data_IF_749295974045
#
_entry.id   IF_749295974045
#
_cell.length_a   1.000
_cell.length_b   1.000
_cell.length_c   1.000
_cell.angle_alpha   90.00
_cell.angle_beta   90.00
_cell.angle_gamma   90.00
#
_symmetry.space_group_name_H-M   'P 1'
#
loop_
_entity.id
_entity.type
_entity.pdbx_description
1 polymer ?
#
# COMPACT_ATOMS: atom_id res chain seq x y z
N UNK A 1 -8.87 -40.13 -6.51
CA UNK A 1 -8.62 -39.74 -7.68
C UNK A 1 -9.25 -38.41 -7.57
N UNK A 2 -11.01 -38.58 -8.18
CA UNK A 2 -11.79 -37.76 -8.04
C UNK A 2 -11.97 -36.65 -7.70
N UNK A 3 -12.08 -37.12 -6.05
CA UNK A 3 -11.73 -35.77 -5.16
C UNK A 3 -11.13 -35.03 -4.28
N UNK A 4 -9.19 -35.83 -4.62
CA UNK A 4 -8.06 -34.81 -4.59
C UNK A 4 -8.21 -34.31 -5.85
N UNK A 5 -8.71 -33.95 -6.92
CA UNK A 5 -8.43 -33.15 -8.13
C UNK A 5 -9.40 -32.36 -7.53
N UNK A 6 -10.90 -32.24 -7.68
CA UNK A 6 -11.78 -31.38 -6.94
C UNK A 6 -11.19 -30.68 -5.91
N UNK A 7 -10.79 -31.36 -4.67
CA UNK A 7 -9.99 -30.63 -3.65
C UNK A 7 -8.57 -29.88 -4.07
N UNK A 8 -7.68 -30.12 -5.23
CA UNK A 8 -6.80 -29.24 -5.74
C UNK A 8 -7.87 -27.86 -6.89
N UNK A 9 -8.71 -28.50 -7.19
CA UNK A 9 -9.00 -27.64 -7.92
C UNK A 9 -9.54 -26.29 -7.09
N UNK A 10 -10.37 -26.94 -6.35
CA UNK A 10 -11.21 -25.77 -5.30
C UNK A 10 -10.00 -25.36 -4.06
N UNK A 11 -9.02 -25.69 -4.26
CA UNK A 11 -7.65 -25.13 -3.32
C UNK A 11 -6.55 -24.25 -4.28
N UNK A 12 -7.19 -24.39 -5.70
CA UNK A 12 -6.11 -22.94 -6.68
C UNK A 12 -7.63 -22.51 -6.45
N UNK A 13 -8.82 -22.47 -6.31
CA UNK A 13 -9.68 -21.21 -6.49
C UNK A 13 -10.29 -20.64 -5.22
N UNK A 14 -9.60 -21.02 -3.87
CA UNK A 14 -9.52 -20.53 -2.73
C UNK A 14 -8.36 -19.60 -2.58
N UNK A 15 -7.66 -19.14 -3.94
CA UNK A 15 -7.10 -17.92 -3.44
C UNK A 15 -7.13 -17.20 -5.12
N UNK A 16 -8.26 -17.33 -5.30
CA UNK A 16 -8.78 -16.22 -6.77
C UNK A 16 -9.17 -15.06 -5.67
N UNK A 17 -8.42 -13.71 -6.40
CA UNK A 17 -8.77 -12.65 -5.73
C UNK A 17 -10.09 -12.11 -6.24
N UNK A 18 -10.82 -11.81 -5.45
CA UNK A 18 -12.06 -10.99 -6.26
C UNK A 18 -12.03 -10.00 -7.07
N UNK A 19 -12.15 -10.63 -8.52
CA UNK A 19 -11.85 -9.41 -9.51
C UNK A 19 -13.58 -8.26 -9.41
N UNK A 20 -14.04 -8.01 -9.18
CA UNK A 20 -14.66 -6.64 -8.72
C UNK A 20 -14.12 -5.87 -7.39
N UNK A 21 -12.99 -6.35 -6.67
CA UNK A 21 -12.07 -5.72 -5.74
C UNK A 21 -11.44 -5.11 -6.27
N UNK A 22 -11.56 -4.21 -6.77
CA UNK A 22 -10.41 -2.71 -6.64
C UNK A 22 -9.11 -2.53 -5.51
N UNK A 23 -9.63 -3.03 -4.57
CA UNK A 23 -8.21 -2.99 -3.29
C UNK A 23 -7.61 -4.27 -3.32
N UNK A 24 -8.04 -5.02 -4.50
CA UNK A 24 -7.42 -6.78 -4.07
C UNK A 24 -5.66 -6.36 -4.49
N UNK A 25 -5.10 -7.50 -4.19
CA UNK A 25 -3.44 -7.24 -4.24
C UNK A 25 -2.57 -7.40 -5.63
N UNK A 26 -3.31 -7.93 -7.00
CA UNK A 26 -2.94 -7.45 -8.21
C UNK A 26 -3.55 -5.85 -8.64
N UNK A 27 -4.45 -5.70 -8.54
CA UNK A 27 -4.55 -3.94 -8.60
C UNK A 27 -3.75 -3.17 -7.44
N UNK A 28 -3.19 -3.72 -6.17
CA UNK A 28 -2.52 -2.48 -5.49
C UNK A 28 -1.19 -2.70 -5.97
N UNK A 29 -0.63 -3.91 -6.72
CA UNK A 29 0.76 -3.87 -6.60
C UNK A 29 0.70 -3.57 -7.65
N UNK A 30 0.14 -3.20 -8.93
CA UNK A 30 0.14 -2.87 -10.31
C UNK A 30 -0.25 -0.78 -10.19
N UNK A 31 -1.20 -0.91 -8.96
CA UNK A 31 -1.10 0.86 -8.58
C UNK A 31 0.75 1.28 -8.24
N UNK A 32 1.21 0.57 -7.62
CA UNK A 32 2.67 0.57 -6.60
C UNK A 32 3.90 0.60 -7.68
N UNK A 33 3.51 -0.47 -8.98
CA UNK A 33 4.59 -0.11 -10.18
C UNK A 33 4.60 0.82 -11.05
N UNK A 34 3.13 1.11 -11.26
CA UNK A 34 2.85 3.08 -11.73
C UNK A 34 2.86 3.76 -10.97
N UNK A 35 2.79 3.76 -9.77
CA UNK A 35 3.78 5.12 -8.76
C UNK A 35 5.04 5.16 -8.92
N UNK A 36 5.36 3.81 -9.24
CA UNK A 36 7.25 3.31 -8.83
C UNK A 36 7.86 3.95 -10.21
N UNK A 37 7.36 3.35 -10.74
CA UNK A 37 7.83 3.52 -12.86
C UNK A 37 7.15 5.00 -13.39
N UNK A 38 6.39 5.77 -13.46
CA UNK A 38 5.67 6.43 -13.97
C UNK A 38 5.33 7.33 -13.41
N UNK A 39 4.46 7.75 -12.30
CA UNK A 39 4.21 9.06 -11.29
C UNK A 39 5.38 9.88 -10.83
N UNK A 40 6.32 8.89 -10.34
CA UNK A 40 7.94 9.25 -9.74
C UNK A 40 8.57 9.77 -10.88
N UNK A 41 9.03 9.34 -11.91
CA UNK A 41 9.63 9.79 -13.33
C UNK A 41 8.81 11.35 -13.75
N UNK A 42 7.60 11.65 -13.76
CA UNK A 42 6.97 12.58 -13.78
C UNK A 42 6.85 13.82 -12.87
N UNK A 43 7.12 13.00 -11.34
CA UNK A 43 7.32 14.29 -10.20
C UNK A 43 8.72 14.46 -10.23
N UNK A 44 9.62 13.73 -10.26
CA UNK A 44 11.40 14.22 -10.53
C UNK A 44 11.73 15.09 -11.92
N UNK A 45 11.36 14.90 -13.03
CA UNK A 45 11.33 15.46 -14.28
C UNK A 45 11.02 16.57 -14.61
N UNK A 46 9.43 17.22 -13.51
CA UNK A 46 8.99 18.44 -13.08
C UNK A 46 10.15 19.74 -13.33
N UNK A 47 9.90 20.80 -14.14
CA UNK A 47 10.74 21.82 -14.30
C UNK A 47 10.25 22.04 -12.95
N UNK A 48 9.21 22.54 -11.98
CA UNK A 48 9.17 22.64 -10.70
C UNK A 48 9.38 22.03 -9.60
N UNK A 49 9.86 20.83 -9.50
CA UNK A 49 10.46 20.29 -8.94
C UNK A 49 11.62 19.19 -9.28
N UNK A 50 12.66 19.83 -9.36
CA UNK A 50 13.93 19.04 -9.96
C UNK A 50 14.58 18.29 -8.03
N UNK A 51 14.02 17.15 -7.93
CA UNK A 51 14.18 16.15 -6.95
C UNK A 51 15.45 15.68 -7.28
N UNK A 52 16.28 15.72 -6.40
CA UNK A 52 17.78 14.32 -6.12
C UNK A 52 16.88 13.00 -6.03
N UNK A 53 17.28 12.04 -6.69
CA UNK A 53 16.82 10.68 -5.74
C UNK A 53 16.99 10.16 -4.91
N UNK A 54 18.11 10.94 -3.72
CA UNK A 54 17.98 11.16 -2.19
C UNK A 54 17.11 11.73 -1.61
N UNK A 55 16.78 13.14 -2.22
CA UNK A 55 15.92 13.97 -1.18
C UNK A 55 14.59 13.05 -1.74
N UNK A 56 14.24 12.60 -2.73
CA UNK A 56 12.88 11.77 -2.88
C UNK A 56 12.38 10.54 -2.31
N UNK A 57 13.81 9.69 -2.70
CA UNK A 57 13.40 8.37 -1.28
C UNK A 57 13.14 8.95 -0.34
N UNK A 58 13.81 9.88 0.64
CA UNK A 58 13.82 10.37 1.54
C UNK A 58 12.63 10.79 1.71
N UNK A 59 11.65 11.08 1.22
CA UNK A 59 10.49 12.13 1.61
C UNK A 59 9.05 10.84 1.35
N UNK A 60 9.37 9.38 0.07
CA UNK A 60 8.93 8.42 0.23
C UNK A 60 9.02 7.97 1.82
N UNK A 61 10.14 7.30 2.12
CA UNK A 61 10.03 6.70 3.15
C UNK A 61 9.46 7.81 4.49
N UNK A 62 9.08 8.54 4.58
CA UNK A 62 8.93 9.35 5.72
C UNK A 62 6.98 9.51 5.69
N UNK A 63 6.89 9.33 4.40
CA UNK A 63 5.38 8.82 4.12
C UNK A 63 5.16 7.27 4.07
N UNK A 64 6.42 6.70 3.89
CA UNK A 64 5.43 4.85 4.61
C UNK A 64 5.53 4.85 6.08
N UNK A 65 6.35 5.40 6.72
CA UNK A 65 6.50 6.14 8.30
C UNK A 65 5.19 6.43 8.61
N UNK A 66 5.21 7.41 7.97
CA UNK A 66 3.44 8.29 8.63
C UNK A 66 2.06 7.04 8.14
N UNK A 67 2.38 6.44 7.14
CA UNK A 67 1.38 5.26 6.94
C UNK A 67 0.97 4.27 7.77
N UNK A 68 2.31 3.51 8.09
CA UNK A 68 2.22 2.59 8.99
C UNK A 68 1.63 3.73 10.64
N UNK A 69 2.43 4.16 10.64
CA UNK A 69 1.78 5.38 12.01
C UNK A 69 0.09 5.48 12.16
N UNK A 70 -0.28 5.64 11.11
CA UNK A 70 -1.64 6.31 10.85
C UNK A 70 -2.12 5.04 11.57
N UNK A 71 -1.80 3.83 10.04
CA UNK A 71 -2.69 2.64 10.64
C UNK A 71 -2.82 1.53 11.71
N UNK A 72 -1.32 2.03 12.58
CA UNK A 72 -1.24 1.37 13.84
C UNK A 72 -1.88 2.31 14.91
N UNK A 73 -2.07 3.42 14.72
CA UNK A 73 -2.59 4.34 15.65
C UNK A 73 -4.57 3.85 15.62
N UNK A 74 -4.86 3.67 14.47
CA UNK A 74 -6.09 3.59 13.96
C UNK A 74 -6.82 2.10 14.60
N UNK A 75 -5.70 1.21 14.40
CA UNK A 75 -6.04 -0.12 14.58
C UNK A 75 -5.81 0.28 16.91
N UNK A 76 -4.97 0.87 17.00
CA UNK A 76 -5.09 0.89 18.94
C UNK A 76 -6.19 1.55 18.93
N UNK A 77 -6.59 2.38 17.82
CA UNK A 77 -7.93 3.20 18.48
C UNK A 77 -9.33 2.21 18.74
N UNK A 78 -9.32 1.44 17.32
CA UNK A 78 -10.67 0.96 17.34
C UNK A 78 -10.20 -0.44 18.49
N UNK A 79 -8.96 -1.00 19.20
CA UNK A 79 -9.11 -1.49 20.50
C UNK A 79 -9.43 -1.35 21.31
N UNK A 80 -9.17 0.06 21.62
CA UNK A 80 -9.46 0.88 22.53
C UNK A 80 -11.01 1.13 22.92
N UNK A 81 -11.70 1.05 22.25
CA UNK A 81 -12.97 1.48 21.88
C UNK A 81 -13.87 0.31 22.10
N UNK A 82 -12.96 -0.95 21.55
CA UNK A 82 -13.90 -2.21 21.65
C UNK A 82 -13.43 -2.91 23.19
N UNK A 83 -12.94 -1.97 24.12
CA UNK A 83 -12.10 -2.91 25.58
C UNK A 83 -11.17 -4.38 25.00
N UNK A 84 -10.78 -4.21 23.82
CA UNK A 84 -9.90 -5.37 23.85
C UNK A 84 -8.61 -5.04 24.38
N UNK A 85 -7.37 -6.28 25.57
CA UNK A 85 -6.98 -5.91 26.29
C UNK A 85 -5.48 -5.87 24.68
N UNK A 86 -4.43 -4.76 25.27
CA UNK A 86 -3.32 -4.44 24.46
C UNK A 86 -2.83 -5.85 24.66
N UNK A 87 -2.75 -7.04 25.34
CA UNK A 87 -1.96 -8.05 25.33
C UNK A 87 -1.77 -8.45 24.78
N UNK A 88 0.05 -8.86 24.78
CA UNK A 88 1.15 -9.13 23.70
C UNK A 88 1.03 -10.77 24.36
N UNK A 89 -0.07 -11.17 25.01
CA UNK A 89 -0.17 -12.91 25.18
C UNK A 89 -0.48 -13.45 23.88
N UNK A 90 0.01 -13.75 23.26
CA UNK A 90 -0.24 -15.20 21.82
C UNK A 90 -1.66 -14.74 21.04
N UNK A 91 -1.34 -14.84 20.00
CA UNK A 91 -2.67 -14.30 19.40
C UNK A 91 -3.14 -15.67 19.13
N UNK A 92 -4.86 -15.10 19.38
CA UNK A 92 -5.72 -16.72 19.32
C UNK A 92 -6.40 -16.23 18.37
N UNK A 93 -6.97 -17.65 17.85
CA UNK A 93 -7.19 -17.28 16.57
C UNK A 93 -8.81 -16.73 16.67
N UNK A 94 -9.39 -15.98 17.57
CA UNK A 94 -10.32 -14.90 17.86
C UNK A 94 -9.83 -13.65 17.07
N UNK A 95 -8.41 -13.38 17.64
CA UNK A 95 -7.61 -12.01 17.58
C UNK A 95 -7.33 -12.39 16.20
N UNK A 96 -6.66 -13.28 15.75
CA UNK A 96 -5.82 -13.46 14.55
C UNK A 96 -7.35 -12.77 13.20
N UNK A 97 -8.26 -13.94 13.54
CA UNK A 97 -9.64 -13.42 12.80
C UNK A 97 -10.49 -11.54 12.85
N UNK A 98 -10.43 -11.32 13.88
CA UNK A 98 -10.58 -9.96 14.38
C UNK A 98 -9.85 -8.68 13.44
N UNK A 99 -8.45 -9.23 13.77
CA UNK A 99 -7.17 -8.36 13.23
C UNK A 99 -7.23 -8.47 11.55
N UNK A 100 -8.18 -10.25 10.62
CA UNK A 100 -8.47 -9.91 9.35
C UNK A 100 -8.95 -8.92 8.93
N UNK A 101 -10.68 -8.58 9.97
CA UNK A 101 -11.94 -8.15 9.82
C UNK A 101 -11.42 -6.14 9.85
N UNK A 102 -10.94 -6.05 10.72
CA UNK A 102 -10.29 -4.48 10.57
C UNK A 102 -9.23 -3.94 9.74
N UNK A 103 -8.40 -5.24 9.06
CA UNK A 103 -7.75 -5.28 7.54
C UNK A 103 -9.19 -4.82 6.46
N UNK A 104 -10.07 -5.50 6.55
CA UNK A 104 -10.87 -5.49 5.33
C UNK A 104 -11.97 -4.12 5.51
N UNK A 105 -11.77 -3.68 6.87
CA UNK A 105 -12.55 -2.41 6.88
C UNK A 105 -12.04 -1.44 6.36
N UNK A 106 -10.76 -1.37 7.15
CA UNK A 106 -9.70 -0.18 6.32
C UNK A 106 -9.36 -0.37 4.81
N UNK A 107 -9.53 -1.53 4.50
CA UNK A 107 -8.48 -1.97 2.89
C UNK A 107 -10.10 -0.59 2.06
N UNK A 108 -10.92 -1.21 2.55
CA UNK A 108 -12.19 -0.59 2.44
C UNK A 108 -12.44 1.03 2.54
N UNK A 109 -12.20 1.52 3.56
CA UNK A 109 -11.98 3.01 4.09
C UNK A 109 -11.22 3.49 3.24
N UNK A 110 -9.76 3.13 3.06
CA UNK A 110 -8.74 3.67 2.48
C UNK A 110 -8.82 4.01 1.06
N UNK A 111 -9.61 2.72 0.67
CA UNK A 111 -9.62 2.88 -1.21
C UNK A 111 -10.66 3.92 -1.70
N UNK A 112 -11.99 4.28 -0.78
CA UNK A 112 -13.05 4.91 -1.07
C UNK A 112 -12.80 6.07 -0.25
N UNK A 113 -11.64 6.27 0.89
CA UNK A 113 -11.64 7.73 0.87
C UNK A 113 -10.81 8.79 -0.04
N UNK A 114 -11.39 10.30 -0.03
CA UNK A 114 -11.11 11.33 -0.64
C UNK A 114 -9.32 11.82 -0.14
N UNK A 115 -9.20 13.07 -1.28
CA UNK A 115 -7.74 13.45 -0.80
C UNK A 115 -7.21 14.25 0.57
N UNK A 116 -8.61 14.57 1.25
CA UNK A 116 -8.57 15.46 2.39
C UNK A 116 -7.63 14.14 3.36
N UNK A 117 -8.36 13.06 3.17
CA UNK A 117 -7.60 11.89 4.34
C UNK A 117 -6.05 11.33 3.91
N UNK A 118 -5.57 11.30 3.32
CA UNK A 118 -4.51 11.58 2.65
C UNK A 118 -3.62 12.74 3.00
N UNK A 119 -4.34 13.59 2.75
CA UNK A 119 -3.23 15.31 3.12
C UNK A 119 -3.07 15.43 4.57
N UNK A 120 -4.36 14.81 5.33
CA UNK A 120 -3.23 14.72 6.88
C UNK A 120 -2.18 13.90 7.16
N UNK A 121 -2.47 12.91 6.58
CA UNK A 121 -0.99 11.53 6.67
C UNK A 121 0.20 12.65 6.30
N UNK A 122 0.12 12.96 4.97
CA UNK A 122 1.19 13.88 4.60
C UNK A 122 1.67 15.23 5.21
N UNK A 123 0.84 16.02 6.22
CA UNK A 123 0.61 16.79 7.40
C UNK A 123 1.71 16.09 8.13
N UNK A 124 1.63 14.88 8.86
CA UNK A 124 1.76 14.24 9.74
C UNK A 124 3.60 13.86 9.66
N UNK A 125 3.74 13.59 8.40
CA UNK A 125 5.04 13.07 7.70
C UNK A 125 5.89 14.48 7.89
N UNK A 126 5.75 15.23 7.90
CA UNK A 126 6.23 16.87 8.53
C UNK A 126 6.55 17.20 6.84
N UNK A 127 5.72 16.92 5.71
CA UNK A 127 6.19 16.86 4.11
C UNK A 127 5.33 18.14 3.86
N UNK A 128 6.17 19.26 3.09
CA UNK A 128 4.81 20.04 2.79
C UNK A 128 4.86 20.16 0.84
N UNK A 129 4.03 19.91 0.30
CA UNK A 129 4.50 19.43 -1.24
C UNK A 129 4.40 21.37 -1.47
N UNK A 130 5.40 21.30 -2.69
CA UNK A 130 5.87 22.45 -3.28
C UNK A 130 5.10 22.82 -4.38
N UNK A 131 4.50 21.86 -4.96
CA UNK A 131 3.99 21.79 -6.48
C UNK A 131 2.45 20.98 -6.45
N UNK A 132 1.55 21.43 -7.19
CA UNK A 132 0.18 20.65 -7.51
C UNK A 132 0.55 18.87 -7.79
N UNK A 133 1.60 18.99 -8.66
CA UNK A 133 2.68 17.12 -9.22
C UNK A 133 3.23 16.53 -7.91
N UNK A 134 3.79 17.25 -6.77
CA UNK A 134 4.34 16.78 -5.82
C UNK A 134 3.21 16.32 -4.90
N UNK A 135 2.11 17.29 -4.80
CA UNK A 135 1.20 16.95 -3.68
C UNK A 135 0.37 15.76 -4.62
N UNK A 136 0.00 15.34 -5.72
CA UNK A 136 -0.62 14.35 -6.43
C UNK A 136 -0.14 12.99 -5.90
N UNK A 137 1.66 13.10 -6.24
CA UNK A 137 2.31 12.38 -6.12
C UNK A 137 2.16 11.61 -4.50
N UNK A 138 2.63 12.33 -3.72
CA UNK A 138 2.16 12.02 -2.59
C UNK A 138 0.81 11.55 -1.73
N UNK A 139 0.05 12.19 -2.24
CA UNK A 139 -1.33 10.92 -2.16
C UNK A 139 -1.56 9.93 -2.84
N UNK A 140 -0.96 9.89 -3.76
CA UNK A 140 -0.90 8.24 -4.27
C UNK A 140 -0.32 7.39 -3.67
N UNK A 141 1.01 7.53 -2.89
CA UNK A 141 1.95 7.31 -2.71
C UNK A 141 1.77 6.78 -1.09
N UNK A 142 0.55 7.67 -0.59
CA UNK A 142 -0.04 6.93 0.91
C UNK A 142 -0.85 6.09 0.67
N UNK A 143 -1.65 6.51 -0.46
CA UNK A 143 -2.92 5.94 -0.93
C UNK A 143 -2.38 4.67 -1.00
N UNK A 144 -1.52 4.44 -2.17
CA UNK A 144 -0.68 2.55 -2.72
C UNK A 144 -0.22 2.17 -1.48
N UNK A 145 0.60 2.90 -0.72
CA UNK A 145 1.69 2.50 0.14
C UNK A 145 0.40 1.82 1.79
N UNK A 146 -0.82 2.27 2.21
CA UNK A 146 -2.07 1.92 2.57
C UNK A 146 -2.68 0.97 2.10
N UNK A 147 -3.00 0.36 0.97
CA UNK A 147 -3.46 -0.58 0.51
C UNK A 147 -2.39 -1.16 0.52
N UNK A 148 -1.17 -1.53 0.46
CA UNK A 148 -0.26 -2.96 0.25
C UNK A 148 -0.52 -2.99 1.84
N UNK A 149 0.05 -2.39 2.86
CA UNK A 149 0.00 -2.83 4.27
C UNK A 149 -1.51 -3.71 4.81
N UNK A 150 -2.40 -3.03 3.94
CA UNK A 150 -3.61 -3.64 4.89
C UNK A 150 -4.03 -5.22 3.91
N UNK A 151 -3.31 -5.60 3.18
CA UNK A 151 -2.93 -6.75 2.04
C UNK A 151 -3.33 -8.12 3.49
N UNK A 152 -3.39 -9.31 2.81
CA UNK A 152 -3.40 -10.62 3.69
C UNK A 152 -2.04 -11.44 3.17
N UNK A 153 -1.58 -11.71 3.68
CA UNK A 153 -0.34 -11.56 4.46
C UNK A 153 -0.17 -9.66 3.89
N UNK A 154 0.15 -8.89 4.75
CA UNK A 154 0.63 -7.53 4.61
C UNK A 154 1.66 -7.17 4.35
N UNK A 155 1.98 -6.42 2.91
CA UNK A 155 2.96 -6.11 1.77
C UNK A 155 3.74 -5.26 1.95
N UNK A 156 4.81 -5.64 3.32
CA UNK A 156 5.99 -4.06 3.02
C UNK A 156 6.62 -3.76 2.03
N UNK A 157 6.12 -2.51 1.33
CA UNK A 157 7.05 -2.46 0.13
C UNK A 157 8.52 -1.72 0.38
N UNK A 158 9.70 -2.12 -0.27
CA UNK A 158 10.67 -1.33 -0.30
C UNK A 158 10.57 -0.26 -1.02
N UNK A 159 11.21 1.21 -1.36
CA UNK A 159 11.17 1.85 -2.09
C UNK A 159 12.64 1.72 -2.79
N UNK A 160 13.07 0.77 -3.84
CA UNK A 160 14.24 0.48 -4.58
C UNK A 160 14.08 0.79 -5.93
N UNK A 161 14.48 1.72 -6.42
CA UNK A 161 14.25 1.75 -7.57
C UNK A 161 15.27 1.19 -8.87
N UNK A 162 16.51 1.05 -7.89
CA UNK A 162 17.46 0.11 -9.15
C UNK A 162 17.00 -0.82 -9.90
N UNK A 163 16.08 -1.77 -9.29
CA UNK A 163 15.76 -3.17 -9.57
C UNK A 163 14.84 -2.62 -10.93
N UNK A 164 14.12 -1.40 -11.30
CA UNK A 164 13.35 -1.50 -12.39
C UNK A 164 14.14 -0.86 -13.74
N UNK A 165 15.17 -0.24 -13.33
CA UNK A 165 16.30 -0.32 -14.49
C UNK A 165 16.01 -1.34 -15.23
N UNK A 166 16.15 -2.18 -14.61
CA UNK A 166 16.71 -3.40 -15.29
C UNK A 166 15.82 -4.56 -16.35
N UNK A 167 13.92 -4.46 -15.56
CA UNK A 167 12.69 -5.02 -16.51
C UNK A 167 12.86 -4.58 -17.56
N UNK A 168 12.47 -3.11 -17.37
CA UNK A 168 12.51 -2.19 -18.88
C UNK A 168 12.88 -2.76 -20.37
N UNK A 169 14.39 -2.81 -20.35
CA UNK A 169 15.10 -2.83 -21.13
C UNK A 169 15.21 -4.39 -21.91
N UNK A 170 14.37 -5.48 -21.44
CA UNK A 170 14.70 -6.47 -22.02
C UNK A 170 13.34 -6.53 -22.78
N UNK A 171 12.42 -5.58 -22.88
CA UNK A 171 11.18 -5.64 -24.23
C UNK A 171 11.05 -4.37 -25.05
N UNK A 172 12.14 -3.92 -25.37
CA UNK A 172 12.38 -3.12 -26.57
C UNK A 172 13.78 -3.40 -27.54
N UNK A 173 13.52 -4.72 -27.74
CA UNK A 173 14.51 -5.08 -28.98
C UNK A 173 14.21 -6.17 -29.56
N UNK A 174 12.82 -6.22 -30.37
CA UNK A 174 12.82 -7.26 -31.57
C UNK A 174 12.13 -6.15 -32.45
N UNK A 175 12.55 -4.94 -33.49
CA UNK A 175 12.66 -5.38 -34.90
C UNK A 175 13.47 -5.93 -35.68
#
# INVERSE_FOLDING_TARGET
RNQELLSKVMGMHKHSENMNDASRLTAVLHMYEILRVHDWEKMRSSPSSYLTYKTGSSIIKKLFDACEKDIQQRTTNIFEVLDIPHSNDTMTNSKQGMMQEIRNLFRYSYYQNHSEFYSKIITQAGIDPKTAIQRQFMLQCCKTYCLLLLQDPPVNAVWNLQESSRQYLEHVDKK
#
